data_IF_956763737710
#
_entry.id   IF_956763737710
#
_cell.length_a   1.000
_cell.length_b   1.000
_cell.length_c   1.000
_cell.angle_alpha   90.00
_cell.angle_beta   90.00
_cell.angle_gamma   90.00
#
_symmetry.space_group_name_H-M   'P 1'
#
loop_
_entity.id
_entity.type
_entity.pdbx_description
1 polymer ?
#
# COMPACT_ATOMS: atom_id res chain seq x y z
N UNK A 1 -24.00 -41.16 -63.76
CA UNK A 1 -23.16 -40.05 -63.31
C UNK A 1 -22.90 -39.78 -61.89
N UNK A 2 -22.11 -39.33 -61.55
CA UNK A 2 -22.16 -38.94 -59.47
C UNK A 2 -21.82 -40.49 -59.05
N UNK A 3 -20.27 -40.42 -58.76
CA UNK A 3 -19.83 -41.43 -57.70
C UNK A 3 -19.97 -40.48 -56.06
N UNK A 4 -20.05 -41.04 -55.09
CA UNK A 4 -20.24 -40.66 -54.14
C UNK A 4 -18.56 -40.68 -53.45
N UNK A 5 -17.93 -39.71 -53.19
CA UNK A 5 -16.81 -39.64 -52.71
C UNK A 5 -16.99 -39.78 -50.80
N UNK A 6 -16.73 -40.53 -50.18
CA UNK A 6 -16.47 -41.25 -48.51
C UNK A 6 -15.16 -39.70 -48.41
N UNK A 7 -15.57 -38.77 -47.67
CA UNK A 7 -14.66 -37.66 -47.18
C UNK A 7 -14.48 -38.31 -45.56
N UNK A 8 -13.50 -39.28 -45.64
CA UNK A 8 -13.07 -39.25 -43.68
C UNK A 8 -12.34 -38.01 -43.07
N UNK A 9 -12.32 -37.85 -42.40
CA UNK A 9 -12.22 -36.75 -41.92
C UNK A 9 -10.71 -37.23 -40.88
N UNK A 10 -9.88 -37.18 -40.67
CA UNK A 10 -8.60 -37.14 -39.83
C UNK A 10 -9.16 -36.09 -39.02
N UNK A 11 -9.28 -35.99 -37.09
CA UNK A 11 -9.05 -35.30 -37.23
C UNK A 11 -9.43 -35.85 -35.27
N UNK A 12 -7.84 -36.04 -35.12
CA UNK A 12 -7.58 -36.70 -33.91
C UNK A 12 -6.52 -36.66 -33.26
N UNK A 13 -5.39 -36.01 -34.19
CA UNK A 13 -3.72 -35.82 -34.02
C UNK A 13 -3.42 -35.00 -32.76
N UNK A 14 -3.75 -33.51 -33.39
CA UNK A 14 -2.83 -32.30 -32.79
C UNK A 14 -3.33 -31.97 -31.48
N UNK A 15 -4.52 -32.43 -30.95
CA UNK A 15 -4.93 -32.18 -29.21
C UNK A 15 -4.26 -32.68 -28.26
N UNK A 16 -3.64 -33.48 -28.97
CA UNK A 16 -2.96 -35.00 -27.99
C UNK A 16 -1.07 -34.62 -27.56
N UNK A 17 -0.82 -33.94 -28.88
CA UNK A 17 0.24 -33.81 -28.89
C UNK A 17 0.64 -32.39 -28.09
N UNK A 18 -0.33 -31.56 -28.70
CA UNK A 18 -0.23 -29.78 -27.73
C UNK A 18 -0.22 -30.35 -26.28
N UNK A 19 -0.92 -30.89 -25.44
CA UNK A 19 -1.18 -31.40 -24.39
C UNK A 19 0.03 -32.21 -23.47
N UNK A 20 0.28 -32.90 -24.31
CA UNK A 20 1.30 -33.87 -23.97
C UNK A 20 2.98 -32.82 -23.89
N UNK A 21 3.29 -32.02 -24.76
CA UNK A 21 4.02 -30.95 -25.11
C UNK A 21 3.92 -29.87 -23.60
N UNK A 22 2.82 -29.28 -23.52
CA UNK A 22 2.51 -28.59 -22.56
C UNK A 22 3.18 -29.57 -21.12
N UNK A 23 2.66 -30.59 -20.86
CA UNK A 23 3.44 -31.80 -19.53
C UNK A 23 4.41 -31.39 -19.39
N UNK A 24 5.16 -31.85 -20.69
CA UNK A 24 6.47 -31.91 -20.37
C UNK A 24 7.58 -30.78 -20.08
N UNK A 25 6.69 -29.53 -20.87
CA UNK A 25 7.69 -28.48 -20.86
C UNK A 25 7.33 -27.84 -19.30
N UNK A 26 6.13 -28.38 -18.74
CA UNK A 26 5.77 -27.86 -17.17
C UNK A 26 6.98 -28.79 -16.32
N UNK A 27 6.77 -29.98 -16.52
CA UNK A 27 7.71 -30.89 -15.78
C UNK A 27 9.09 -30.87 -15.86
N UNK A 28 9.49 -30.26 -17.05
CA UNK A 28 10.98 -29.68 -17.47
C UNK A 28 11.32 -28.37 -16.76
N UNK A 29 10.40 -27.67 -16.12
CA UNK A 29 10.39 -25.87 -15.65
C UNK A 29 10.34 -26.57 -14.03
N UNK A 30 9.48 -27.90 -13.67
CA UNK A 30 9.73 -27.92 -12.25
C UNK A 30 10.65 -28.76 -11.63
N UNK A 31 11.63 -29.67 -12.37
CA UNK A 31 13.00 -29.73 -12.06
C UNK A 31 13.88 -29.16 -12.22
N UNK A 32 13.84 -27.72 -12.99
CA UNK A 32 14.82 -26.87 -13.16
C UNK A 32 14.94 -25.98 -12.00
N UNK A 33 13.71 -25.89 -11.35
CA UNK A 33 13.19 -25.00 -9.92
C UNK A 33 13.77 -25.67 -9.01
N UNK A 34 13.53 -27.19 -9.08
CA UNK A 34 13.92 -27.54 -7.65
C UNK A 34 15.77 -28.03 -7.06
N UNK A 35 15.99 -28.10 -8.80
CA UNK A 35 17.73 -28.06 -8.71
C UNK A 35 17.63 -26.83 -8.44
N UNK A 36 17.55 -25.55 -8.78
CA UNK A 36 17.85 -24.24 -8.63
C UNK A 36 17.65 -23.61 -7.00
N UNK A 37 16.60 -24.40 -6.48
CA UNK A 37 16.33 -23.99 -5.26
C UNK A 37 17.24 -24.97 -3.96
N UNK A 38 17.74 -26.00 -4.23
CA UNK A 38 18.84 -27.22 -3.52
C UNK A 38 19.90 -26.37 -3.53
N UNK A 39 20.52 -25.93 -4.68
CA UNK A 39 21.28 -25.15 -5.10
C UNK A 39 21.53 -23.98 -4.18
N UNK A 40 20.43 -23.01 -4.04
CA UNK A 40 20.38 -22.05 -3.43
C UNK A 40 20.77 -22.37 -1.24
N UNK A 41 20.23 -23.24 -1.12
CA UNK A 41 19.57 -23.81 0.04
C UNK A 41 21.21 -24.51 0.39
N UNK A 42 22.31 -25.23 -0.49
CA UNK A 42 23.87 -25.21 -0.15
C UNK A 42 24.32 -24.40 -0.11
N UNK A 43 24.39 -22.97 -0.98
CA UNK A 43 25.26 -21.96 -0.82
C UNK A 43 24.94 -21.12 0.42
N UNK A 44 23.03 -20.94 1.11
CA UNK A 44 22.87 -20.39 1.56
C UNK A 44 23.37 -20.74 3.44
N UNK A 45 23.24 -22.38 3.20
CA UNK A 45 24.57 -23.16 4.31
C UNK A 45 25.72 -22.99 4.75
N UNK A 46 26.60 -22.51 3.32
CA UNK A 46 27.60 -22.34 3.25
C UNK A 46 27.80 -21.18 4.16
N UNK A 47 27.42 -20.14 4.06
CA UNK A 47 27.36 -18.59 4.21
C UNK A 47 26.97 -18.67 6.01
N UNK A 48 25.81 -19.67 5.97
CA UNK A 48 25.52 -19.47 7.25
C UNK A 48 26.77 -20.03 8.79
N UNK A 49 27.39 -20.63 8.02
CA UNK A 49 28.60 -21.50 8.79
C UNK A 49 29.61 -20.68 8.63
N UNK A 50 30.03 -19.41 7.78
CA UNK A 50 30.98 -18.16 7.80
C UNK A 50 30.19 -17.46 8.35
N UNK A 51 29.20 -17.45 9.27
CA UNK A 51 28.61 -15.83 9.59
C UNK A 51 29.42 -15.03 10.59
N UNK A 52 29.43 -13.71 10.80
CA UNK A 52 29.86 -13.04 12.05
C UNK A 52 28.84 -12.78 13.03
N UNK A 53 29.30 -12.64 14.03
CA UNK A 53 28.16 -12.17 15.18
C UNK A 53 28.58 -10.51 15.52
N UNK A 54 27.61 -9.99 14.91
CA UNK A 54 27.89 -8.34 15.62
C UNK A 54 27.64 -7.76 16.77
N UNK A 55 28.44 -6.70 18.07
CA UNK A 55 28.73 -6.41 18.96
C UNK A 55 28.58 -4.84 18.45
N UNK A 56 27.54 -4.63 19.32
CA UNK A 56 27.18 -2.79 19.01
C UNK A 56 28.64 -1.87 19.67
N UNK A 57 29.54 -1.05 18.95
CA UNK A 57 30.45 -0.39 19.56
C UNK A 57 30.19 0.39 20.17
N UNK A 58 30.85 0.24 21.85
CA UNK A 58 30.11 1.45 22.70
C UNK A 58 31.02 2.87 22.69
N UNK A 59 31.93 3.00 21.50
CA UNK A 59 32.40 4.08 21.42
C UNK A 59 31.73 5.14 20.73
N UNK A 60 30.81 4.40 19.88
CA UNK A 60 30.25 5.42 19.43
C UNK A 60 29.07 6.36 19.79
N UNK A 61 28.52 7.65 19.54
CA UNK A 61 27.33 8.54 20.16
C UNK A 61 26.29 7.60 20.39
N UNK A 62 25.22 7.98 21.26
CA UNK A 62 24.71 7.39 21.48
C UNK A 62 23.72 7.81 20.24
N UNK A 63 22.68 7.08 20.01
CA UNK A 63 21.46 7.01 19.00
C UNK A 63 20.27 7.73 19.09
N UNK A 64 20.17 8.80 18.66
CA UNK A 64 18.73 9.94 18.44
C UNK A 64 17.60 9.24 18.16
N UNK A 65 16.86 8.57 18.65
CA UNK A 65 15.61 7.64 17.76
C UNK A 65 14.77 8.97 17.10
N UNK A 66 14.38 8.16 15.76
CA UNK A 66 13.49 9.62 15.04
C UNK A 66 12.94 8.55 13.85
N UNK A 67 12.07 9.61 13.29
CA UNK A 67 11.34 8.68 12.06
C UNK A 67 11.52 9.05 10.54
N UNK A 68 11.11 8.20 9.82
CA UNK A 68 11.83 8.47 8.70
C UNK A 68 11.04 9.97 8.34
N UNK A 69 9.90 10.64 8.98
CA UNK A 69 9.45 11.60 8.19
C UNK A 69 10.22 12.55 8.94
N UNK A 70 10.45 12.67 9.85
CA UNK A 70 11.03 13.71 10.55
C UNK A 70 12.65 14.34 10.05
N UNK A 71 13.41 13.27 9.58
CA UNK A 71 14.45 12.88 8.71
C UNK A 71 14.23 13.21 7.48
N UNK A 72 13.23 13.18 6.74
CA UNK A 72 12.95 13.93 5.53
C UNK A 72 12.63 15.74 5.78
N UNK A 73 11.63 16.03 7.07
CA UNK A 73 11.26 17.33 6.75
C UNK A 73 12.57 18.21 7.08
N UNK A 74 13.18 17.53 8.01
CA UNK A 74 14.72 18.20 8.58
C UNK A 74 15.75 17.21 8.44
N UNK A 75 16.38 17.64 6.99
CA UNK A 75 17.51 17.02 6.58
C UNK A 75 18.89 17.51 6.90
N UNK A 76 19.17 18.50 7.13
CA UNK A 76 20.18 19.35 7.81
C UNK A 76 20.47 19.55 9.09
N UNK A 77 18.88 19.28 10.17
CA UNK A 77 19.11 18.81 11.37
C UNK A 77 20.10 17.28 11.86
N UNK A 78 19.35 16.46 10.90
CA UNK A 78 19.67 15.08 11.48
C UNK A 78 20.77 14.86 10.51
N UNK A 79 21.41 15.19 9.21
CA UNK A 79 22.72 14.65 8.83
C UNK A 79 23.88 14.39 9.96
N UNK A 80 24.94 13.96 9.47
CA UNK A 80 26.06 13.51 9.97
C UNK A 80 25.53 12.80 11.67
N UNK A 81 24.75 12.97 12.45
CA UNK A 81 24.01 12.45 13.19
C UNK A 81 23.37 10.60 12.99
N UNK A 82 24.18 10.52 14.65
CA UNK A 82 23.42 8.61 14.06
C UNK A 82 22.27 8.29 15.16
N UNK A 83 21.37 8.03 14.52
CA UNK A 83 20.04 8.07 14.93
C UNK A 83 19.58 6.32 15.04
N UNK A 84 18.58 6.23 15.69
CA UNK A 84 18.07 4.98 15.61
C UNK A 84 16.60 4.88 14.79
N UNK A 85 16.38 4.13 13.86
CA UNK A 85 14.71 3.55 12.95
C UNK A 85 14.47 2.68 13.21
N UNK A 86 13.20 2.30 13.21
CA UNK A 86 12.66 0.82 13.61
C UNK A 86 11.97 0.53 12.42
N UNK A 87 11.65 0.01 11.94
CA UNK A 87 10.84 -0.21 10.73
C UNK A 87 10.89 -1.49 10.06
N UNK A 88 9.96 -2.03 9.21
CA UNK A 88 9.95 -3.15 8.14
C UNK A 88 10.76 -3.23 6.75
N UNK A 89 11.19 -3.93 6.69
CA UNK A 89 11.68 -3.84 5.69
C UNK A 89 11.02 -4.05 3.69
N UNK A 90 10.90 -3.09 3.22
CA UNK A 90 10.42 -3.04 1.93
C UNK A 90 10.61 -3.73 0.66
N UNK A 91 12.13 -3.10 0.90
CA UNK A 91 12.94 -3.79 -0.47
C UNK A 91 14.05 -3.87 0.13
N UNK A 92 15.05 -5.48 -0.38
CA UNK A 92 16.09 -5.86 0.01
C UNK A 92 16.82 -6.11 -1.24
N UNK A 93 18.40 -5.28 -1.54
CA UNK A 93 18.70 -5.74 -2.83
C UNK A 93 20.58 -6.51 -1.98
N UNK A 94 20.82 -7.10 -2.39
CA UNK A 94 22.06 -7.86 -2.02
C UNK A 94 22.98 -7.45 -2.88
N UNK A 95 23.84 -6.77 -2.78
CA UNK A 95 25.32 -7.42 -4.27
C UNK A 95 26.37 -7.81 -3.11
N UNK A 96 27.09 -8.08 -3.43
CA UNK A 96 28.96 -8.71 -2.82
C UNK A 96 29.33 -8.66 -1.16
N UNK A 97 29.42 -6.93 -1.30
CA UNK A 97 29.65 -6.19 0.22
C UNK A 97 28.96 -5.28 0.28
N UNK A 98 28.18 -4.90 -0.38
CA UNK A 98 26.78 -4.14 0.17
C UNK A 98 25.75 -4.78 -0.04
N UNK A 99 24.81 -4.26 1.60
CA UNK A 99 23.68 -4.29 0.97
C UNK A 99 22.61 -3.52 1.47
N UNK A 100 21.22 -3.24 0.21
CA UNK A 100 20.69 -1.76 0.28
C UNK A 100 19.29 -2.31 0.70
N UNK A 101 19.06 -1.91 2.15
CA UNK A 101 17.67 -2.01 2.41
C UNK A 101 16.71 -0.46 2.58
N UNK A 102 15.70 -0.57 1.45
CA UNK A 102 15.00 -0.03 1.61
C UNK A 102 13.73 0.15 3.08
N UNK A 103 13.94 0.66 4.17
CA UNK A 103 13.34 0.58 5.52
C UNK A 103 12.24 1.36 5.21
N UNK A 104 11.16 1.12 5.85
CA UNK A 104 9.79 1.66 6.36
C UNK A 104 9.51 1.92 7.30
N UNK A 105 8.93 2.93 8.10
CA UNK A 105 8.49 2.94 9.26
C UNK A 105 7.04 3.21 9.28
N UNK A 106 6.00 3.85 8.28
CA UNK A 106 4.18 3.83 8.60
C UNK A 106 4.31 5.61 8.00
N UNK A 107 5.53 6.25 8.06
CA UNK A 107 5.61 7.90 8.16
C UNK A 107 6.46 7.94 6.62
N UNK A 108 6.48 9.33 6.25
CA UNK A 108 7.32 9.96 5.33
C UNK A 108 6.76 9.45 4.00
N UNK A 109 7.34 11.15 3.46
CA UNK A 109 6.67 11.43 1.94
C UNK A 109 8.39 11.58 1.42
N UNK A 110 8.76 11.06 0.28
CA UNK A 110 8.59 8.84 0.33
C UNK A 110 8.67 8.29 1.25
N UNK A 111 7.57 7.51 1.18
CA UNK A 111 6.92 6.47 1.97
C UNK A 111 8.59 5.50 2.93
N UNK A 112 9.91 5.79 2.78
CA UNK A 112 10.83 4.83 2.67
C UNK A 112 11.99 5.72 2.80
N UNK A 113 13.03 5.41 3.72
CA UNK A 113 14.70 5.29 4.02
C UNK A 113 15.69 4.68 3.00
N UNK A 114 17.02 4.92 2.53
CA UNK A 114 17.51 3.51 2.18
C UNK A 114 18.53 3.80 3.28
N UNK A 115 18.67 2.10 3.75
CA UNK A 115 20.15 2.05 4.95
C UNK A 115 20.78 1.29 3.98
N UNK A 116 22.04 1.78 4.26
CA UNK A 116 23.05 0.67 3.27
C UNK A 116 23.84 0.16 4.16
N UNK A 117 24.31 -0.82 4.47
CA UNK A 117 25.25 -2.21 5.13
C UNK A 117 26.52 -2.52 4.36
N UNK A 118 27.55 -1.95 4.86
CA UNK A 118 28.80 -2.50 4.34
C UNK A 118 29.78 -3.63 5.48
N UNK A 119 30.25 -4.05 3.95
CA UNK A 119 31.12 -5.34 5.14
C UNK A 119 30.51 -5.99 6.13
N UNK A 120 30.93 -6.29 6.85
CA UNK A 120 30.47 -7.72 7.84
C UNK A 120 29.10 -7.52 8.04
N UNK A 121 28.33 -6.25 8.06
CA UNK A 121 27.35 -6.16 8.44
C UNK A 121 26.16 -7.06 7.79
N UNK A 122 26.92 -7.27 5.83
CA UNK A 122 25.65 -8.57 5.42
C UNK A 122 25.99 -10.06 5.52
N UNK A 123 26.90 -10.33 6.03
CA UNK A 123 27.57 -11.26 5.88
C UNK A 123 27.02 -12.01 7.51
N UNK A 124 26.19 -11.12 8.30
CA UNK A 124 25.89 -12.28 9.70
C UNK A 124 24.80 -13.13 9.28
N UNK A 125 24.31 -14.04 9.95
CA UNK A 125 23.20 -15.17 10.03
C UNK A 125 21.88 -14.39 9.69
N UNK A 126 21.36 -13.09 10.47
CA UNK A 126 20.63 -12.34 10.29
C UNK A 126 20.30 -11.83 9.22
N UNK A 127 21.66 -11.12 8.59
CA UNK A 127 21.58 -10.45 7.15
C UNK A 127 21.30 -11.72 6.04
N UNK A 128 21.72 -12.80 5.76
CA UNK A 128 21.84 -13.76 5.11
C UNK A 128 20.22 -14.45 5.25
N UNK A 129 19.78 -14.57 5.94
CA UNK A 129 18.44 -15.37 6.19
C UNK A 129 17.36 -13.89 6.24
N UNK A 130 17.30 -12.91 5.65
CA UNK A 130 16.64 -11.40 6.18
C UNK A 130 15.47 -11.46 4.68
N UNK A 131 14.39 -11.79 5.15
CA UNK A 131 13.02 -11.29 3.87
C UNK A 131 12.45 -10.02 4.36
N UNK A 132 12.01 -10.23 3.05
CA UNK A 132 11.36 -8.50 2.81
C UNK A 132 9.83 -9.03 4.06
N UNK A 133 9.53 -7.67 4.67
CA UNK A 133 8.61 -7.08 6.09
C UNK A 133 9.12 -7.67 7.48
N UNK A 134 10.57 -8.42 7.53
CA UNK A 134 11.04 -8.42 8.24
C UNK A 134 11.01 -7.25 9.16
N UNK A 135 10.89 -7.14 10.40
CA UNK A 135 10.98 -5.86 11.38
C UNK A 135 12.46 -5.91 12.05
N UNK A 136 12.69 -4.72 11.53
CA UNK A 136 14.63 -4.63 12.26
C UNK A 136 14.25 -3.16 12.97
N UNK A 137 15.75 -2.75 13.57
CA UNK A 137 15.80 -1.92 14.73
C UNK A 137 17.23 -1.58 13.95
N UNK A 138 17.20 -0.53 13.51
CA UNK A 138 18.45 0.03 12.64
C UNK A 138 19.31 1.41 13.13
N UNK A 139 20.60 1.38 13.67
CA UNK A 139 20.99 2.57 14.18
C UNK A 139 22.29 2.67 12.96
N UNK A 140 22.15 4.22 12.74
CA UNK A 140 23.28 4.61 11.62
C UNK A 140 23.37 6.16 11.95
N UNK A 141 24.67 6.41 10.95
CA UNK A 141 24.83 7.80 10.54
C UNK A 141 24.28 8.20 9.14
N UNK A 142 23.56 9.32 9.54
CA UNK A 142 22.55 9.91 8.30
C UNK A 142 23.32 10.66 7.71
N UNK A 143 23.35 10.47 5.88
CA UNK A 143 24.31 10.93 4.82
C UNK A 143 23.36 11.88 4.09
N UNK A 144 23.90 12.64 3.89
CA UNK A 144 23.09 13.62 2.70
C UNK A 144 22.82 12.34 1.28
N UNK A 145 22.31 12.99 0.19
CA UNK A 145 21.88 12.24 -1.10
C UNK A 145 21.74 13.40 -2.10
N UNK A 146 22.55 13.40 -2.99
CA UNK A 146 21.39 14.11 -4.01
C UNK A 146 20.56 13.82 -4.67
N UNK A 147 19.73 14.32 -4.35
CA UNK A 147 18.29 13.92 -4.78
C UNK A 147 18.02 14.05 -6.02
N UNK A 148 17.30 13.33 -7.04
CA UNK A 148 17.49 13.08 -8.41
C UNK A 148 16.08 12.66 -8.51
N UNK A 149 15.23 13.34 -9.91
CA UNK A 149 14.07 12.81 -10.17
C UNK A 149 13.60 11.45 -9.75
N UNK A 150 14.32 10.53 -10.47
CA UNK A 150 14.44 9.13 -9.94
C UNK A 150 14.41 8.66 -8.50
N UNK A 151 15.04 9.34 -7.78
CA UNK A 151 15.25 9.19 -6.71
C UNK A 151 14.96 10.18 -5.69
N UNK A 152 13.84 10.30 -5.09
CA UNK A 152 13.55 12.09 -4.56
C UNK A 152 13.84 11.77 -2.97
N UNK A 153 14.31 10.78 -2.57
CA UNK A 153 14.80 10.62 -1.38
C UNK A 153 15.98 11.57 -0.94
N UNK A 154 15.85 12.55 0.36
CA UNK A 154 16.71 13.51 0.57
C UNK A 154 18.26 12.78 1.33
N UNK A 155 18.29 11.51 2.16
CA UNK A 155 19.07 11.54 2.84
C UNK A 155 18.91 9.73 2.75
N UNK A 156 20.15 9.06 3.39
CA UNK A 156 20.54 7.79 3.26
C UNK A 156 21.25 7.17 5.00
N UNK A 157 20.93 6.43 5.01
CA UNK A 157 21.19 5.85 6.23
C UNK A 157 22.92 4.99 6.33
N UNK A 158 24.01 5.40 6.60
CA UNK A 158 25.12 4.21 6.62
C UNK A 158 25.13 3.79 8.20
N UNK A 159 24.58 2.15 7.80
CA UNK A 159 24.08 1.24 9.30
C UNK A 159 25.68 0.98 9.47
N UNK A 160 25.52 1.26 10.99
CA UNK A 160 26.89 0.62 12.17
C UNK A 160 26.17 -0.55 12.79
N UNK A 161 25.01 -0.41 13.09
CA UNK A 161 24.75 -1.75 13.68
C UNK A 161 23.06 -2.01 13.56
N UNK A 162 22.54 -2.91 13.61
CA UNK A 162 21.29 -3.68 13.52
C UNK A 162 20.47 -4.83 14.45
N UNK A 163 19.57 -4.81 14.55
CA UNK A 163 19.00 -5.67 15.18
C UNK A 163 17.28 -6.43 14.50
N UNK A 164 17.48 -7.63 14.62
CA UNK A 164 16.03 -8.44 13.71
C UNK A 164 15.07 -8.66 15.00
N UNK A 165 14.14 -7.77 15.19
CA UNK A 165 13.51 -7.75 16.54
C UNK A 165 12.00 -8.95 15.78
N UNK A 166 11.99 -9.04 14.34
CA UNK A 166 11.39 -10.44 13.59
C UNK A 166 11.37 -10.74 12.41
N UNK A 167 11.52 -11.89 12.53
CA UNK A 167 11.43 -12.62 11.07
C UNK A 167 10.49 -12.62 10.30
N UNK A 168 10.35 -12.80 9.14
CA UNK A 168 9.07 -12.74 7.83
C UNK A 168 9.67 -14.22 6.90
N UNK A 169 8.00 -14.64 6.63
CA UNK A 169 8.55 -15.57 5.85
C UNK A 169 8.95 -15.49 4.67
N UNK A 170 9.50 -16.00 3.24
CA UNK A 170 9.62 -15.62 2.48
C UNK A 170 8.73 -15.82 1.20
N UNK A 171 7.65 -16.54 1.92
CA UNK A 171 6.62 -16.36 0.99
C UNK A 171 5.88 -15.05 0.78
N UNK A 172 5.88 -14.23 1.17
CA UNK A 172 5.69 -12.52 1.00
C UNK A 172 5.82 -12.45 0.18
N UNK A 173 6.57 -12.21 -0.54
CA UNK A 173 6.99 -11.92 -1.97
C UNK A 173 6.36 -12.51 -3.31
N UNK A 174 5.60 -13.82 -3.09
CA UNK A 174 4.48 -14.16 -4.01
C UNK A 174 3.20 -13.87 -3.45
N UNK A 175 3.11 -14.07 -2.26
CA UNK A 175 1.74 -13.19 -2.49
C UNK A 175 1.31 -11.77 -2.56
N UNK A 176 2.22 -11.07 -2.53
CA UNK A 176 2.34 -9.80 -2.87
C UNK A 176 2.57 -9.13 -4.78
N UNK A 177 2.05 -9.67 -5.73
CA UNK A 177 2.43 -9.70 -6.78
C UNK A 177 1.58 -9.18 -7.28
N UNK A 178 1.67 -7.55 -8.23
CA UNK A 178 1.26 -6.91 -9.35
C UNK A 178 0.07 -7.43 -9.97
N UNK A 179 0.50 -8.52 -10.34
CA UNK A 179 -0.38 -9.00 -11.97
C UNK A 179 -1.06 -10.25 -11.22
N UNK A 180 -1.34 -10.52 -9.59
CA UNK A 180 -1.80 -11.69 -9.25
C UNK A 180 -3.63 -11.13 -9.54
N UNK A 181 -4.28 -12.44 -9.22
CA UNK A 181 -6.00 -11.97 -9.48
C UNK A 181 -6.39 -10.85 -8.50
N UNK A 182 -7.50 -10.10 -9.00
CA UNK A 182 -7.74 -9.15 -7.74
C UNK A 182 -8.21 -9.51 -6.59
N UNK A 183 -9.17 -11.24 -6.56
CA UNK A 183 -9.87 -11.97 -5.51
C UNK A 183 -8.51 -11.96 -4.22
N UNK A 184 -7.44 -12.88 -4.73
CA UNK A 184 -6.26 -13.19 -4.32
C UNK A 184 -5.62 -11.69 -3.47
N UNK A 185 -5.61 -10.68 -4.18
CA UNK A 185 -5.43 -9.78 -3.65
C UNK A 185 -6.48 -8.53 -2.68
N UNK A 186 -7.70 -9.10 -2.57
CA UNK A 186 -8.29 -9.22 -1.62
C UNK A 186 -8.61 -9.85 -0.36
N UNK A 187 -8.53 -10.94 -0.49
CA UNK A 187 -8.10 -12.12 0.95
C UNK A 187 -6.65 -11.71 1.43
N UNK A 188 -5.60 -11.36 0.39
CA UNK A 188 -4.56 -10.92 1.14
C UNK A 188 -4.66 -9.49 1.39
N UNK A 189 -5.49 -8.88 1.55
CA UNK A 189 -5.62 -6.97 1.48
C UNK A 189 -4.92 -6.93 3.13
N UNK A 190 -4.93 -7.56 4.04
CA UNK A 190 -3.81 -7.24 4.72
C UNK A 190 -1.96 -7.01 4.58
N UNK A 191 -1.66 -7.82 3.68
CA UNK A 191 -0.53 -7.54 3.00
C UNK A 191 -0.38 -6.30 2.37
N UNK A 192 -1.33 -6.16 1.20
CA UNK A 192 -1.33 -5.26 0.04
C UNK A 192 -1.09 -3.99 0.60
N UNK A 193 -2.24 -3.94 1.74
CA UNK A 193 -2.15 -1.91 2.44
C UNK A 193 -0.64 -1.99 2.50
N UNK A 194 0.15 -2.41 3.04
CA UNK A 194 1.55 -2.34 2.84
C UNK A 194 2.65 -1.78 2.21
N UNK A 195 2.07 -2.51 1.20
CA UNK A 195 2.59 -1.56 -0.36
C UNK A 195 2.63 -0.13 -0.80
N UNK A 196 3.60 0.62 -0.97
CA UNK A 196 3.60 1.69 -1.81
C UNK A 196 1.64 2.52 -2.11
N UNK A 197 1.49 2.06 -3.08
CA UNK A 197 0.56 2.93 -3.67
C UNK A 197 -0.66 2.49 -2.45
N UNK A 198 -1.47 1.38 -2.17
CA UNK A 198 -2.33 1.04 -1.08
C UNK A 198 -2.30 2.00 0.05
N UNK A 199 -0.64 2.46 0.67
CA UNK A 199 -0.41 2.95 1.75
C UNK A 199 -0.81 4.49 1.68
N UNK A 200 -0.13 4.64 0.78
CA UNK A 200 -0.48 6.59 -0.08
C UNK A 200 -2.14 6.57 -0.23
N UNK A 201 -2.78 5.77 -0.69
CA UNK A 201 -4.16 5.71 -0.88
C UNK A 201 -4.90 6.15 0.36
N UNK A 202 -4.24 4.99 1.16
CA UNK A 202 -4.95 5.18 2.62
C UNK A 202 -4.67 6.35 3.73
N UNK A 203 -3.18 7.02 3.08
CA UNK A 203 -2.81 7.88 3.85
C UNK A 203 -3.56 9.20 3.58
N UNK A 204 -4.06 9.44 2.06
CA UNK A 204 -4.45 10.68 0.82
C UNK A 204 -6.15 10.40 2.06
N UNK A 205 -6.98 9.48 1.79
CA UNK A 205 -8.01 9.16 2.13
C UNK A 205 -8.07 10.00 3.75
N UNK A 206 -7.12 9.59 4.73
CA UNK A 206 -6.79 10.21 6.05
C UNK A 206 -6.94 11.84 6.34
N UNK A 207 -5.98 12.45 4.88
CA UNK A 207 -5.73 13.77 4.98
C UNK A 207 -6.88 14.61 4.48
N UNK A 208 -7.81 13.92 3.30
CA UNK A 208 -9.05 14.50 3.01
C UNK A 208 -10.29 14.40 3.95
N UNK A 209 -10.32 13.06 4.98
CA UNK A 209 -11.02 13.31 5.81
C UNK A 209 -11.14 14.25 7.44
N UNK A 210 -9.86 14.46 7.34
CA UNK A 210 -9.32 15.61 8.20
C UNK A 210 -9.65 17.02 7.24
N UNK A 211 -9.12 17.46 6.41
CA UNK A 211 -9.45 18.31 5.59
C UNK A 211 -11.06 19.08 5.47
N UNK A 212 -12.06 17.84 5.25
CA UNK A 212 -13.17 18.10 5.68
C UNK A 212 -13.64 17.98 7.23
N UNK A 213 -12.88 18.04 8.26
CA UNK A 213 -13.86 17.78 9.12
C UNK A 213 -13.03 19.25 9.99
N UNK A 214 -11.87 19.66 9.33
CA UNK A 214 -10.72 21.15 9.17
C UNK A 214 -11.75 22.37 9.00
N UNK A 215 -12.02 22.42 7.28
CA UNK A 215 -13.54 22.14 6.60
C UNK A 215 -14.84 22.83 7.78
N UNK A 216 -15.41 22.48 8.39
CA UNK A 216 -16.49 22.21 8.64
C UNK A 216 -15.99 22.75 9.52
N UNK A 217 -15.68 23.00 10.76
CA UNK A 217 -14.87 24.10 12.56
C UNK A 217 -14.81 24.83 12.30
N UNK A 218 -14.04 25.88 11.06
CA UNK A 218 -13.57 27.13 11.10
C UNK A 218 -14.52 28.00 10.70
N UNK A 219 -14.78 29.22 11.24
CA UNK A 219 -15.64 30.38 11.46
C UNK A 219 -15.42 31.46 10.80
N UNK A 220 -15.95 32.53 9.92
CA UNK A 220 -15.51 33.35 9.68
C UNK A 220 -16.35 34.01 8.43
N UNK A 221 -17.91 34.45 8.35
CA UNK A 221 -18.54 34.96 7.27
C UNK A 221 -18.07 34.94 5.99
N UNK A 222 -19.17 34.10 4.26
CA UNK A 222 -19.03 34.93 3.73
C UNK A 222 -20.42 33.99 2.61
N UNK A 223 -20.51 34.91 1.80
CA UNK A 223 -22.27 34.66 1.27
C UNK A 223 -21.69 33.48 -0.05
N UNK A 224 -23.09 32.80 -0.50
CA UNK A 224 -23.17 32.48 -1.91
C UNK A 224 -21.82 31.62 -3.04
N UNK A 225 -22.34 30.36 -2.81
CA UNK A 225 -22.30 29.38 -4.14
C UNK A 225 -22.17 28.38 -3.80
N UNK A 226 -23.33 28.05 -4.76
CA UNK A 226 -23.51 26.19 -4.92
C UNK A 226 -22.92 26.33 -6.72
N UNK A 227 -22.81 25.45 -6.65
CA UNK A 227 -22.46 24.79 -7.86
C UNK A 227 -21.20 24.67 -8.44
N UNK A 228 -20.38 23.22 -8.21
CA UNK A 228 -19.43 22.70 -9.34
C UNK A 228 -19.22 21.50 -9.02
N UNK A 229 -19.46 20.70 -8.26
CA UNK A 229 -19.14 19.55 -7.71
C UNK A 229 -20.26 18.12 -8.68
N UNK A 230 -21.55 18.72 -9.55
CA UNK A 230 -22.41 17.96 -10.15
C UNK A 230 -22.00 17.96 -11.70
N UNK A 231 -21.91 19.28 -12.29
CA UNK A 231 -21.26 19.23 -13.37
C UNK A 231 -20.18 18.35 -14.27
N UNK A 232 -19.46 17.78 -13.86
CA UNK A 232 -18.16 17.16 -14.23
C UNK A 232 -18.36 15.80 -14.71
N UNK A 233 -19.11 15.38 -13.14
CA UNK A 233 -19.26 13.93 -13.48
C UNK A 233 -20.58 13.59 -14.65
N UNK A 234 -21.15 14.38 -14.71
CA UNK A 234 -22.47 14.54 -16.07
C UNK A 234 -22.10 14.41 -17.35
N UNK A 235 -21.07 15.75 -17.43
CA UNK A 235 -20.44 15.89 -18.64
C UNK A 235 -19.53 15.12 -19.69
N UNK A 236 -18.98 14.29 -18.59
CA UNK A 236 -18.01 13.47 -19.91
C UNK A 236 -18.88 12.32 -19.71
N UNK A 237 -19.78 11.61 -19.33
CA UNK A 237 -20.97 10.42 -19.40
C UNK A 237 -21.83 10.68 -20.57
N UNK A 238 -22.06 11.74 -21.05
CA UNK A 238 -22.95 12.10 -21.87
C UNK A 238 -22.09 12.31 -23.32
N UNK A 239 -20.71 12.70 -23.19
CA UNK A 239 -19.95 12.33 -24.65
C UNK A 239 -19.45 11.06 -25.39
N UNK A 240 -19.07 10.20 -24.39
CA UNK A 240 -18.24 9.00 -24.64
C UNK A 240 -19.25 7.74 -25.27
N UNK A 241 -20.19 8.21 -24.67
CA UNK A 241 -21.05 6.68 -25.44
C UNK A 241 -20.35 4.95 -24.64
N UNK A 242 -19.77 4.71 -23.83
CA UNK A 242 -18.45 3.60 -23.64
C UNK A 242 -18.95 3.45 -21.87
N UNK A 243 -19.94 2.18 -22.10
CA UNK A 243 -19.80 1.33 -20.88
C UNK A 243 -18.27 0.76 -20.45
N UNK A 244 -17.72 1.20 -19.72
CA UNK A 244 -16.16 0.54 -19.35
C UNK A 244 -15.89 0.75 -18.02
N UNK A 245 -15.76 -0.78 -17.36
CA UNK A 245 -14.65 -0.89 -16.27
C UNK A 245 -13.43 0.12 -16.40
N UNK A 246 -13.01 0.60 -15.33
CA UNK A 246 -11.75 1.41 -15.23
C UNK A 246 -10.59 0.44 -14.76
N UNK A 247 -9.93 0.76 -15.47
CA UNK A 247 -8.44 0.21 -15.74
C UNK A 247 -7.81 1.55 -15.41
N UNK A 248 -7.12 1.36 -13.97
CA UNK A 248 -6.99 3.08 -13.45
C UNK A 248 -5.44 2.52 -13.95
N UNK A 249 -4.68 2.72 -14.79
CA UNK A 249 -3.12 3.22 -15.37
C UNK A 249 -3.04 5.10 -14.86
N UNK A 250 -1.75 5.17 -14.77
CA UNK A 250 -1.24 6.72 -15.28
C UNK A 250 -1.07 7.20 -13.75
N UNK A 251 0.01 6.97 -12.87
CA UNK A 251 1.00 7.68 -12.08
C UNK A 251 0.72 9.62 -12.95
N UNK A 252 1.01 10.58 -12.20
CA UNK A 252 1.93 11.67 -12.69
C UNK A 252 0.83 12.98 -12.52
N UNK A 253 -0.13 12.69 -12.69
CA UNK A 253 -1.59 14.17 -12.59
C UNK A 253 -2.28 14.49 -10.95
N UNK A 254 -1.49 13.68 -9.34
CA UNK A 254 -2.46 13.73 -8.54
C UNK A 254 -2.18 15.49 -7.49
N UNK A 255 -1.19 16.29 -8.17
CA UNK A 255 -0.78 17.19 -7.48
C UNK A 255 -1.65 18.14 -7.48
N UNK A 256 -2.71 18.55 -8.34
CA UNK A 256 -3.87 19.43 -8.36
C UNK A 256 -5.37 19.21 -7.98
N UNK A 257 -5.59 18.09 -7.67
CA UNK A 257 -6.66 17.89 -6.60
C UNK A 257 -6.55 18.26 -5.45
N UNK A 258 -5.01 18.51 -4.73
CA UNK A 258 -5.46 19.15 -3.68
C UNK A 258 -5.54 20.78 -3.47
N UNK A 259 -4.63 21.37 -3.76
CA UNK A 259 -4.92 22.86 -3.82
C UNK A 259 -6.05 23.24 -4.20
N UNK A 260 -7.07 22.68 -5.11
CA UNK A 260 -8.42 22.90 -5.41
C UNK A 260 -9.80 22.52 -4.16
N UNK A 261 -9.61 21.37 -3.41
CA UNK A 261 -10.33 21.01 -2.19
C UNK A 261 -10.01 22.36 -1.29
N UNK A 262 -8.52 22.45 -0.83
CA UNK A 262 -7.87 23.66 0.25
C UNK A 262 -8.46 24.75 -0.24
N UNK A 263 -8.54 25.16 -1.33
CA UNK A 263 -8.87 26.81 -1.21
C UNK A 263 -10.57 27.04 -1.04
N UNK A 264 -11.08 26.02 -1.68
CA UNK A 264 -12.62 26.34 -1.75
C UNK A 264 -14.00 26.19 -1.03
N UNK A 265 -13.44 26.14 -0.15
CA UNK A 265 -14.97 25.74 1.46
C UNK A 265 -15.10 26.09 2.72
N UNK A 266 -13.58 26.69 3.18
CA UNK A 266 -13.81 26.85 4.53
C UNK A 266 -14.78 27.41 5.33
N UNK A 267 -16.25 27.58 5.55
CA UNK A 267 -17.11 28.48 5.95
C UNK A 267 -18.41 27.80 6.29
N UNK A 268 -18.51 27.27 7.01
CA UNK A 268 -19.98 26.69 7.67
C UNK A 268 -20.54 26.89 9.00
N UNK A 269 -19.56 26.11 9.73
CA UNK A 269 -20.10 26.00 11.34
C UNK A 269 -21.18 25.16 11.74
N UNK A 270 -20.12 23.70 11.13
CA UNK A 270 -21.08 22.64 11.11
C UNK A 270 -20.30 21.54 12.34
N UNK A 271 -21.29 20.94 13.02
CA UNK A 271 -21.51 19.99 13.99
C UNK A 271 -21.27 18.72 13.25
N UNK A 272 -20.04 18.28 13.85
CA UNK A 272 -20.27 16.59 13.64
C UNK A 272 -21.22 15.85 14.32
N UNK A 273 -22.67 14.88 13.82
CA UNK A 273 -23.26 14.34 14.39
C UNK A 273 -23.15 12.86 14.32
N UNK A 274 -23.15 11.74 15.24
CA UNK A 274 -23.38 10.39 14.44
C UNK A 274 -24.72 9.78 14.58
N UNK A 275 -25.14 9.85 13.83
CA UNK A 275 -26.57 9.57 13.40
C UNK A 275 -26.43 7.56 13.76
N UNK A 276 -27.47 7.29 13.97
CA UNK A 276 -27.74 5.37 13.95
C UNK A 276 -27.36 5.07 13.27
N UNK A 277 -26.70 4.26 12.49
CA UNK A 277 -26.56 3.28 11.86
C UNK A 277 -27.64 2.29 11.76
N UNK A 278 -28.18 1.67 12.53
CA UNK A 278 -29.53 0.37 12.28
C UNK A 278 -30.88 1.13 12.50
N UNK A 279 -31.44 1.18 11.63
CA UNK A 279 -32.99 1.79 11.28
C UNK A 279 -33.86 0.73 11.55
N UNK A 280 -35.33 0.98 12.33
CA UNK A 280 -36.50 -0.01 11.86
C UNK A 280 -37.42 0.28 10.91
N UNK A 281 -36.91 1.82 10.21
CA UNK A 281 -37.94 1.82 9.20
C UNK A 281 -36.91 2.38 7.54
N UNK A 282 -37.12 1.84 6.67
CA UNK A 282 -36.26 2.88 5.15
C UNK A 282 -36.49 4.34 4.84
N UNK A 283 -35.43 5.12 4.59
CA UNK A 283 -35.14 6.58 4.31
C UNK A 283 -36.06 7.01 3.26
N UNK A 284 -35.77 6.32 2.39
CA UNK A 284 -36.16 6.41 0.90
C UNK A 284 -36.96 5.20 0.34
N UNK A 285 -38.37 5.64 -0.01
CA UNK A 285 -39.13 4.47 -0.85
C UNK A 285 -38.57 3.77 -1.78
N UNK A 286 -38.42 2.07 -2.08
CA UNK A 286 -37.74 1.09 -2.86
C UNK A 286 -36.90 0.94 -2.60
N UNK A 287 -36.09 0.99 -1.34
CA UNK A 287 -34.45 1.16 -1.32
C UNK A 287 -34.54 -0.81 -0.97
N UNK A 288 -33.37 -1.89 -1.30
CA UNK A 288 -33.07 -2.79 -0.52
C UNK A 288 -31.94 -2.93 0.53
N UNK A 289 -32.62 -2.72 2.08
CA UNK A 289 -31.77 -2.93 2.93
C UNK A 289 -31.46 -3.90 3.68
N UNK A 290 -29.93 -4.41 4.32
CA UNK A 290 -29.36 -5.40 4.63
C UNK A 290 -30.12 -5.70 6.10
N UNK A 291 -31.03 -6.68 6.48
CA UNK A 291 -32.02 -7.18 7.64
C UNK A 291 -30.94 -7.68 8.53
N UNK A 292 -31.32 -7.95 9.72
CA UNK A 292 -30.76 -8.30 11.14
C UNK A 292 -31.57 -8.51 11.89
N UNK A 293 -31.50 -9.44 12.59
CA UNK A 293 -31.99 -9.72 14.27
C UNK A 293 -31.60 -8.77 15.01
N UNK A 294 -32.18 -8.20 15.96
CA UNK A 294 -32.07 -7.10 16.83
C UNK A 294 -32.97 -7.53 18.21
N UNK A 295 -32.28 -8.61 18.81
CA UNK A 295 -33.04 -8.90 20.24
C UNK A 295 -34.04 -9.44 19.66
N UNK A 296 -34.69 -10.46 18.36
CA UNK A 296 -36.18 -10.76 18.51
C UNK A 296 -36.82 -9.54 17.70
N UNK A 297 -36.37 -8.63 17.34
CA UNK A 297 -37.18 -7.56 16.52
C UNK A 297 -36.21 -7.22 14.90
N UNK A 298 -36.92 -7.02 13.79
CA UNK A 298 -36.08 -6.99 12.50
C UNK A 298 -35.46 -5.44 12.65
N UNK A 299 -34.18 -5.31 12.76
CA UNK A 299 -33.76 -4.49 12.12
C UNK A 299 -33.26 -4.04 10.85
N UNK A 300 -32.42 -3.36 10.11
CA UNK A 300 -31.59 -2.86 9.00
C UNK A 300 -30.52 -2.22 9.21
N UNK A 301 -29.43 -2.51 8.21
CA UNK A 301 -28.43 -1.34 8.05
C UNK A 301 -28.55 0.19 7.10
N UNK A 302 -28.60 0.86 7.85
CA UNK A 302 -29.19 2.34 7.21
C UNK A 302 -28.19 2.54 5.91
N UNK A 303 -28.64 2.83 4.96
CA UNK A 303 -27.93 3.62 3.43
C UNK A 303 -27.98 5.33 3.78
N UNK A 304 -28.26 5.88 4.55
CA UNK A 304 -28.18 7.54 4.80
C UNK A 304 -28.90 7.93 5.79
N UNK A 305 -28.15 8.78 6.59
CA UNK A 305 -28.34 9.74 7.80
C UNK A 305 -29.26 10.79 7.48
N UNK A 306 -29.67 10.85 6.41
CA UNK A 306 -30.54 12.40 6.26
C UNK A 306 -32.01 12.82 7.01
N UNK A 307 -32.38 11.55 7.26
CA UNK A 307 -34.06 12.20 8.06
C UNK A 307 -33.40 12.41 9.66
N UNK A 308 -32.04 11.84 9.75
CA UNK A 308 -31.76 12.03 11.65
C UNK A 308 -30.76 13.91 11.21
N UNK A 309 -30.04 14.33 10.27
CA UNK A 309 -29.50 15.03 10.11
C UNK A 309 -30.86 16.29 9.51
N UNK A 310 -31.80 16.40 8.83
CA UNK A 310 -32.86 17.01 8.70
C UNK A 310 -33.53 17.54 10.26
N UNK A 311 -33.39 16.64 11.53
CA UNK A 311 -34.12 16.87 12.70
C UNK A 311 -33.24 17.82 13.52
N UNK A 312 -31.30 17.61 13.30
CA UNK A 312 -30.48 18.18 14.03
C UNK A 312 -30.65 19.71 13.37
N UNK A 313 -30.94 19.93 11.77
CA UNK A 313 -30.86 21.25 11.15
C UNK A 313 -31.76 22.33 11.89
N UNK A 314 -33.10 21.45 12.39
CA UNK A 314 -34.42 22.07 12.73
C UNK A 314 -33.68 22.74 13.93
N UNK A 315 -32.92 22.77 14.71
CA UNK A 315 -32.52 23.15 15.53
C UNK A 315 -31.88 24.40 15.70
N UNK A 316 -31.44 24.95 14.20
CA UNK A 316 -30.24 25.67 13.62
C UNK A 316 -28.77 25.21 14.10
N UNK A 317 -28.89 24.47 14.32
CA UNK A 317 -27.25 23.49 14.07
C UNK A 317 -27.38 22.67 12.85
N UNK A 318 -26.04 23.46 12.36
CA UNK A 318 -25.74 22.55 11.05
C UNK A 318 -25.13 21.52 11.02
N UNK A 319 -26.27 20.11 10.84
CA UNK A 319 -24.88 18.90 11.36
C UNK A 319 -24.41 18.45 9.82
N UNK A 320 -23.13 17.43 10.63
CA UNK A 320 -22.70 16.85 9.17
C UNK A 320 -22.47 14.93 9.91
N UNK A 321 -22.65 13.96 9.04
CA UNK A 321 -21.96 13.26 9.56
C UNK A 321 -20.82 12.23 8.39
N UNK A 322 -20.02 11.75 8.60
CA UNK A 322 -18.46 11.16 7.98
C UNK A 322 -18.68 9.56 8.38
#
# INVERSE_FOLDING_TARGET
MKAIFFCVCVMGGGQKEEKNKKSDEKEEKNKTSEEKEAEHQRILEEKLKSAVKITENSSLPKPVRVTIDQCFKHPDKYADQRIEIHGWVHFLRQQKLRMFIDLRDGTGTPPRIQCVFEGDLTNTREAILLNREASLMIRGKVVKRESNEKDPRPVEVLVDYYEVIGSASADVETIVNKDANPQVLYDQRHWVIRTERPALILRMRCYITQAFRQHTRSNKKMEYIYVLIFIFVLSWTTQNGMNFFVCFDYTIHEFHLFFFLEQHFYDKGFIEVTPPTLVQTQVEGGSTLFPLDYFGEKAYLTQSSQLYLEVTDNRKERGYTM
#
